data_IF_005156474054
#
_entry.id   IF_005156474054
#
_cell.length_a   1.000
_cell.length_b   1.000
_cell.length_c   1.000
_cell.angle_alpha   90.00
_cell.angle_beta   90.00
_cell.angle_gamma   90.00
#
_symmetry.space_group_name_H-M   'P 1'
#
loop_
_entity.id
_entity.type
_entity.pdbx_description
1 polymer ?
#
# COMPACT_ATOMS: atom_id res chain seq x y z
N UNK A 1 14.85 2.34 15.26
CA UNK A 1 14.24 2.22 13.90
C UNK A 1 14.37 3.43 13.07
N UNK A 2 14.92 2.79 12.20
CA UNK A 2 15.07 4.07 11.06
C UNK A 2 13.52 3.65 9.24
N UNK A 3 12.83 4.58 9.37
CA UNK A 3 12.05 4.91 8.44
C UNK A 3 13.08 5.40 6.81
N UNK A 4 12.71 4.73 5.79
CA UNK A 4 12.29 5.22 4.31
C UNK A 4 11.47 4.99 3.33
N UNK A 5 11.58 5.83 2.32
CA UNK A 5 10.85 5.23 1.65
C UNK A 5 11.69 3.88 0.23
N UNK A 6 10.79 3.28 -0.31
CA UNK A 6 11.20 2.10 -1.05
C UNK A 6 12.07 2.55 -1.92
N UNK A 7 13.08 1.88 -2.30
CA UNK A 7 14.22 2.34 -3.30
C UNK A 7 13.77 1.25 -4.83
N UNK A 8 13.17 0.27 -4.16
CA UNK A 8 13.61 -0.55 -5.61
C UNK A 8 11.94 -1.33 -5.59
N UNK A 9 12.04 -1.82 -7.02
CA UNK A 9 10.86 -2.93 -6.68
C UNK A 9 10.50 -3.70 -6.34
N UNK A 10 11.13 -4.76 -5.81
CA UNK A 10 11.44 -5.87 -4.73
C UNK A 10 10.72 -5.38 -3.58
N UNK A 11 11.05 -4.53 -3.02
CA UNK A 11 10.43 -3.99 -2.07
C UNK A 11 9.21 -3.30 -1.49
N UNK A 12 8.71 -3.03 -2.75
CA UNK A 12 7.40 -3.16 -2.58
C UNK A 12 7.11 -4.13 -3.08
N UNK A 13 6.98 -4.79 -4.01
CA UNK A 13 6.31 -6.29 -4.00
C UNK A 13 6.29 -7.07 -2.35
N UNK A 14 7.70 -7.12 -1.90
CA UNK A 14 7.74 -7.51 -0.56
C UNK A 14 6.75 -6.86 0.06
N UNK A 15 6.41 -5.60 0.60
CA UNK A 15 5.80 -4.87 1.33
C UNK A 15 4.50 -5.28 0.87
N UNK A 16 3.63 -5.05 -0.36
CA UNK A 16 2.62 -5.37 -0.72
C UNK A 16 2.14 -7.10 -0.34
N UNK A 17 2.66 -8.22 -0.43
CA UNK A 17 2.72 -9.52 0.33
C UNK A 17 2.93 -9.65 1.06
N UNK A 18 3.83 -8.56 2.26
CA UNK A 18 3.34 -8.64 3.85
C UNK A 18 2.52 -8.16 4.48
N UNK A 19 1.99 -6.85 3.93
CA UNK A 19 0.40 -6.30 3.97
C UNK A 19 -0.54 -7.30 4.06
N UNK A 20 -0.62 -7.69 2.81
CA UNK A 20 -1.57 -8.83 2.27
C UNK A 20 -1.86 -10.35 3.14
N UNK A 21 -0.48 -10.78 3.88
CA UNK A 21 -0.25 -11.64 4.71
C UNK A 21 -0.97 -10.99 6.04
N UNK A 22 -0.24 -10.32 6.40
CA UNK A 22 -0.60 -9.64 8.32
C UNK A 22 -1.50 -8.52 8.63
N UNK A 23 -1.64 -7.94 7.65
CA UNK A 23 -2.39 -6.07 8.18
C UNK A 23 -3.37 -6.39 8.26
N UNK A 24 -4.10 -7.55 7.60
CA UNK A 24 -5.76 -8.34 7.77
C UNK A 24 -6.21 -8.28 9.05
N UNK A 25 -4.83 -8.93 10.08
CA UNK A 25 -5.45 -9.32 11.05
C UNK A 25 -5.46 -8.85 12.41
N UNK A 26 -4.91 -7.84 12.55
CA UNK A 26 -4.72 -6.44 13.49
C UNK A 26 -5.45 -6.08 13.35
N UNK A 27 -6.68 -6.16 14.01
CA UNK A 27 -7.69 -4.65 14.31
C UNK A 27 -7.44 -3.44 14.27
N UNK A 28 -6.38 -3.14 15.30
CA UNK A 28 -5.94 -2.04 15.46
C UNK A 28 -5.12 -0.95 14.42
N UNK A 29 -5.40 -1.81 12.49
CA UNK A 29 -5.09 -1.54 11.51
C UNK A 29 -6.28 -1.08 10.37
N UNK A 30 -6.59 -2.07 10.76
CA UNK A 30 -8.38 -2.43 9.72
C UNK A 30 -9.20 -1.28 9.88
N UNK A 31 -9.53 -0.36 10.95
CA UNK A 31 -10.00 0.89 11.31
C UNK A 31 -9.68 2.19 10.40
N UNK A 32 -8.06 1.71 10.08
CA UNK A 32 -7.55 3.17 9.05
C UNK A 32 -7.68 2.50 7.36
N UNK A 33 -7.86 1.03 7.43
CA UNK A 33 -8.08 1.38 5.81
C UNK A 33 -8.78 1.70 5.09
N UNK A 34 -10.04 2.43 5.47
CA UNK A 34 -10.71 3.28 4.80
C UNK A 34 -10.28 4.69 4.45
N UNK A 35 -9.08 5.17 5.54
CA UNK A 35 -8.53 6.26 5.32
C UNK A 35 -8.01 6.86 4.58
N UNK A 36 -7.19 5.52 3.38
CA UNK A 36 -6.07 5.50 2.85
C UNK A 36 -6.69 5.90 1.17
N UNK A 37 -5.96 7.26 1.08
CA UNK A 37 -6.81 7.60 -0.44
C UNK A 37 -5.94 7.04 -1.71
N UNK A 38 -4.60 6.51 -1.28
CA UNK A 38 -3.67 6.09 -2.54
C UNK A 38 -3.81 4.69 -2.42
N UNK A 39 -4.12 4.23 -3.47
CA UNK A 39 -4.29 2.62 -3.17
C UNK A 39 -3.49 1.81 -4.88
N UNK A 40 -2.80 1.22 -4.81
CA UNK A 40 -1.81 0.57 -5.80
C UNK A 40 -2.11 -1.06 -6.31
N UNK A 41 -2.29 -1.48 -7.10
CA UNK A 41 -2.73 -2.57 -7.52
C UNK A 41 -1.64 -3.53 -8.32
N UNK A 42 -1.27 -4.70 -8.05
CA UNK A 42 -0.16 -5.76 -8.63
C UNK A 42 -1.33 -6.82 -9.22
N UNK A 43 -1.14 -6.76 -10.86
CA UNK A 43 -2.25 -7.49 -11.42
C UNK A 43 -1.80 -9.28 -11.47
N UNK A 44 -0.22 -9.47 -11.72
CA UNK A 44 0.04 -10.64 -11.15
C UNK A 44 -0.33 -11.30 -9.82
N UNK A 45 -0.41 -10.45 -8.74
CA UNK A 45 -0.84 -11.10 -7.68
C UNK A 45 -2.00 -11.02 -7.39
N UNK A 46 -2.82 -10.06 -7.83
CA UNK A 46 -3.90 -9.80 -7.64
C UNK A 46 -4.23 -8.95 -6.05
N UNK A 47 -3.26 -8.33 -5.71
CA UNK A 47 -2.63 -8.32 -4.49
C UNK A 47 -3.26 -6.45 -4.39
N UNK A 48 -3.74 -5.55 -3.41
CA UNK A 48 -4.00 -4.44 -3.52
C UNK A 48 -2.85 -3.88 -2.50
N UNK A 49 -2.29 -2.97 -2.36
CA UNK A 49 -1.17 -1.93 -1.22
C UNK A 49 -1.77 -0.69 -1.16
N UNK A 50 -2.35 0.34 0.44
CA UNK A 50 -1.98 1.07 0.41
C UNK A 50 -0.81 2.20 0.42
N UNK A 51 -0.46 2.98 -0.27
CA UNK A 51 0.81 4.04 -0.60
C UNK A 51 1.77 3.88 0.82
N UNK A 52 0.88 3.92 1.90
CA UNK A 52 1.73 3.95 3.29
C UNK A 52 3.06 3.13 3.60
N UNK A 53 2.15 1.64 3.18
CA UNK A 53 3.02 0.28 3.65
C UNK A 53 3.53 -0.05 2.64
N UNK A 54 3.39 0.04 1.11
CA UNK A 54 4.01 -0.26 0.12
C UNK A 54 5.26 0.75 -0.01
N UNK A 55 5.10 2.18 -0.21
CA UNK A 55 6.09 2.64 -0.09
C UNK A 55 7.22 2.87 0.73
N UNK A 56 6.94 2.24 1.91
CA UNK A 56 8.42 2.63 3.17
C UNK A 56 8.75 1.57 3.76
N UNK A 57 9.88 1.02 4.15
CA UNK A 57 10.54 -0.05 4.57
C UNK A 57 10.97 0.53 6.03
N UNK A 58 11.10 -0.26 7.04
CA UNK A 58 11.85 0.04 8.32
C UNK A 58 13.33 -0.41 8.04
N UNK A 59 14.37 -0.36 8.30
CA UNK A 59 16.15 -0.24 8.73
C UNK A 59 16.00 -1.44 9.87
N UNK A 60 16.03 -2.14 9.36
CA UNK A 60 16.46 -3.15 10.28
C UNK A 60 18.28 -3.89 10.66
N UNK A 61 18.78 -2.68 10.92
CA UNK A 61 20.64 -3.17 10.28
C UNK A 61 21.08 -2.44 9.30
N UNK A 62 21.51 -3.91 8.14
CA UNK A 62 21.71 -2.96 7.01
C UNK A 62 20.86 -3.63 5.88
N UNK A 63 19.82 -4.57 6.61
CA UNK A 63 18.46 -4.72 5.27
C UNK A 63 17.57 -3.60 5.83
N UNK A 64 16.73 -3.51 4.77
CA UNK A 64 15.16 -3.54 4.49
C UNK A 64 13.89 -4.39 4.97
N UNK A 65 13.38 -4.10 6.07
CA UNK A 65 12.14 -5.01 5.93
C UNK A 65 10.81 -4.13 5.93
N UNK A 66 9.66 -5.11 5.46
CA UNK A 66 8.25 -4.19 5.30
C UNK A 66 7.86 -3.56 7.10
N UNK A 67 7.10 -2.40 6.60
CA UNK A 67 6.85 -1.85 7.61
C UNK A 67 5.67 -2.28 8.50
N UNK A 68 6.13 -2.38 9.44
CA UNK A 68 4.83 -3.02 10.86
C UNK A 68 3.79 -2.63 11.13
N UNK A 69 2.53 -3.32 11.64
CA UNK A 69 1.54 -2.18 11.87
C UNK A 69 1.92 -1.73 12.97
N UNK A 70 2.44 -1.94 14.18
CA UNK A 70 3.22 -1.29 15.15
C UNK A 70 4.25 0.17 14.63
N UNK A 71 5.01 -0.78 13.90
CA UNK A 71 6.00 0.73 13.34
C UNK A 71 5.12 1.80 12.44
N UNK A 72 3.83 1.50 11.73
CA UNK A 72 3.61 2.97 11.25
C UNK A 72 2.73 3.27 11.78
N UNK A 73 1.60 2.81 13.55
CA UNK A 73 1.50 3.10 13.96
C UNK A 73 1.69 4.42 15.27
N UNK A 74 2.94 3.92 15.22
CA UNK A 74 4.17 4.69 16.17
C UNK A 74 4.81 5.77 15.64
N UNK A 75 4.49 5.77 14.29
CA UNK A 75 5.29 6.93 13.26
C UNK A 75 4.33 7.59 12.15
N UNK A 76 3.05 7.32 12.40
CA UNK A 76 2.26 8.06 11.03
C UNK A 76 2.63 8.98 10.81
N UNK A 77 2.71 10.07 11.44
CA UNK A 77 3.29 11.60 12.04
C UNK A 77 3.96 11.61 10.93
N UNK A 78 5.21 10.80 11.07
CA UNK A 78 6.72 10.92 10.14
C UNK A 78 6.17 10.52 8.96
N UNK A 79 5.45 9.39 8.48
CA UNK A 79 5.53 8.96 7.41
C UNK A 79 4.40 9.61 6.32
N UNK A 80 3.63 10.50 7.15
CA UNK A 80 3.03 11.64 6.43
C UNK A 80 4.13 12.55 5.72
N UNK A 81 4.91 12.68 6.06
CA UNK A 81 5.90 13.77 5.70
C UNK A 81 6.75 13.42 4.69
N UNK A 82 6.89 11.95 4.77
CA UNK A 82 7.66 10.92 3.78
C UNK A 82 6.41 10.73 2.51
N UNK A 83 6.95 11.39 1.21
CA UNK A 83 6.34 11.31 0.06
C UNK A 83 6.95 10.10 -1.00
N UNK A 84 5.75 9.18 -0.74
CA UNK A 84 6.61 7.66 -1.65
C UNK A 84 6.04 7.86 -3.15
N UNK A 85 5.32 8.87 -3.35
CA UNK A 85 5.00 8.90 -4.57
C UNK A 85 5.89 9.13 -5.94
N UNK A 86 6.67 9.81 -5.79
CA UNK A 86 7.74 10.37 -7.08
C UNK A 86 8.32 8.42 -7.24
N UNK A 87 8.74 7.83 -6.32
CA UNK A 87 9.55 6.75 -6.49
C UNK A 87 8.30 5.85 -6.48
N UNK A 88 7.52 5.50 -6.28
CA UNK A 88 6.42 4.78 -6.64
C UNK A 88 5.58 4.80 -7.99
N UNK A 89 5.77 5.75 -8.47
CA UNK A 89 5.58 6.80 -10.05
C UNK A 89 6.43 6.20 -11.09
N UNK A 90 7.85 5.76 -10.48
CA UNK A 90 8.60 5.23 -11.44
C UNK A 90 7.69 3.40 -11.83
N UNK A 91 7.46 3.06 -11.32
CA UNK A 91 6.87 1.39 -11.31
C UNK A 91 5.22 1.70 -11.69
N UNK A 92 4.71 2.37 -10.77
CA UNK A 92 2.94 2.38 -11.40
C UNK A 92 2.53 3.56 -12.29
N UNK A 93 1.20 3.12 -12.80
CA UNK A 93 0.54 4.34 -13.68
C UNK A 93 -0.46 4.92 -12.84
N UNK A 94 -1.24 5.74 -12.98
CA UNK A 94 -2.55 6.10 -12.45
C UNK A 94 -3.89 4.75 -13.36
N UNK A 95 -5.13 4.44 -12.99
CA UNK A 95 -5.39 3.50 -13.91
C UNK A 95 -6.31 4.17 -14.74
N UNK A 96 -7.41 3.76 -15.58
CA UNK A 96 -8.00 4.55 -16.62
C UNK A 96 -9.02 4.37 -15.72
N UNK A 97 -10.33 4.92 -16.36
CA UNK A 97 -12.07 5.64 -15.63
C UNK A 97 -12.55 3.95 -15.77
N UNK A 98 -12.01 2.77 -16.46
CA UNK A 98 -12.69 1.46 -16.93
C UNK A 98 -11.83 0.83 -15.75
N UNK A 99 -10.70 0.78 -15.50
CA UNK A 99 -10.05 0.42 -14.76
C UNK A 99 -9.99 0.66 -13.16
N UNK A 100 -10.60 1.43 -12.85
CA UNK A 100 -11.20 2.50 -11.51
C UNK A 100 -12.36 2.02 -10.90
N UNK A 101 -13.18 1.64 -12.03
CA UNK A 101 -14.18 1.07 -11.77
C UNK A 101 -14.23 -0.35 -10.90
N UNK A 102 -13.74 -1.24 -12.44
CA UNK A 102 -13.64 -2.35 -12.05
C UNK A 102 -12.62 -3.30 -10.14
N UNK A 103 -11.33 -2.33 -10.35
CA UNK A 103 -10.60 -2.02 -9.41
C UNK A 103 -11.21 -1.56 -8.63
N UNK A 104 -12.03 -0.55 -7.99
CA UNK A 104 -12.82 0.24 -7.18
C UNK A 104 -14.12 -1.15 -5.88
N UNK A 105 -14.44 -2.04 -7.15
CA UNK A 105 -15.41 -2.98 -6.92
C UNK A 105 -14.47 -4.07 -6.19
N UNK A 106 -13.17 -4.67 -6.75
CA UNK A 106 -12.36 -5.76 -6.23
C UNK A 106 -12.13 -5.02 -4.72
N UNK A 107 -11.44 -3.97 -4.84
CA UNK A 107 -11.32 -3.49 -3.65
C UNK A 107 -12.05 -3.08 -2.45
N UNK A 108 -13.46 -2.78 -2.89
CA UNK A 108 -14.76 -3.01 -1.97
C UNK A 108 -15.20 -4.18 -1.08
N UNK A 109 -14.93 -5.34 -1.98
CA UNK A 109 -14.57 -6.55 -1.92
C UNK A 109 -13.72 -7.68 -0.65
N UNK A 110 -12.17 -6.96 -1.05
CA UNK A 110 -11.12 -7.63 -0.21
C UNK A 110 -11.16 -6.27 1.35
N UNK A 111 -11.96 -5.03 1.17
CA UNK A 111 -12.37 -3.89 2.86
C UNK A 111 -13.54 -5.04 3.08
N UNK A 112 -14.16 -5.30 2.57
CA UNK A 112 -15.42 -5.64 3.54
C UNK A 112 -14.99 -6.95 3.95
N UNK A 113 -14.25 -7.57 4.05
CA UNK A 113 -13.36 -9.08 4.78
C UNK A 113 -13.43 -7.90 6.10
N UNK A 114 -12.87 -6.80 5.94
CA UNK A 114 -12.14 -6.26 7.45
C UNK A 114 -13.32 -5.42 7.93
N UNK A 115 -14.72 -5.37 7.78
CA UNK A 115 -15.75 -4.76 8.07
C UNK A 115 -15.95 -3.20 7.08
N UNK A 116 -14.79 -3.28 5.86
CA UNK A 116 -14.57 -1.60 5.99
C UNK A 116 -14.95 -1.46 4.29
N UNK A 117 -15.18 -0.37 4.00
CA UNK A 117 -15.50 0.20 2.38
C UNK A 117 -14.23 1.22 1.91
N UNK A 118 -14.07 1.03 0.75
CA UNK A 118 -13.18 1.93 0.22
C UNK A 118 -13.44 3.35 0.30
N UNK A 119 -12.73 4.74 0.69
CA UNK A 119 -12.90 5.64 0.76
C UNK A 119 -13.50 6.24 -0.34
N UNK A 120 -14.22 6.99 -0.33
CA UNK A 120 -14.58 7.77 -1.60
C UNK A 120 -14.04 8.82 -2.62
N UNK A 121 -12.95 9.53 -1.79
CA UNK A 121 -12.04 10.03 -2.65
C UNK A 121 -10.99 8.99 -2.42
N UNK A 122 -10.73 7.94 -3.06
CA UNK A 122 -9.84 6.96 -3.94
C UNK A 122 -9.29 6.99 -5.34
N UNK A 123 -7.90 7.61 -4.97
CA UNK A 123 -7.20 7.23 -6.46
C UNK A 123 -6.57 5.81 -6.33
N UNK A 124 -6.28 5.35 -7.27
CA UNK A 124 -5.80 4.05 -7.73
C UNK A 124 -4.87 3.55 -8.76
N UNK A 125 -3.78 3.11 -8.58
CA UNK A 125 -2.39 2.75 -9.43
C UNK A 125 -2.48 1.83 -9.39
N UNK A 126 -1.66 1.41 -10.95
CA UNK A 126 -1.64 -0.11 -11.66
C UNK A 126 -0.36 0.00 -11.61
N UNK A 127 0.16 -1.31 -11.10
CA UNK A 127 2.00 -1.79 -11.94
C UNK A 127 1.83 -1.72 -13.32
N UNK A 128 2.64 -0.55 -14.02
CA UNK A 128 3.00 -0.95 -15.40
C UNK A 128 2.90 -2.54 -15.92
N UNK A 129 2.77 -2.88 -16.74
CA UNK A 129 3.36 -3.77 -17.48
C UNK A 129 4.63 -3.36 -18.25
N UNK A 130 5.77 -4.71 -17.79
CA UNK A 130 6.78 -4.24 -18.52
C UNK A 130 6.71 -4.21 -19.99
N UNK A 131 7.01 -2.70 -20.58
CA UNK A 131 7.79 -2.27 -21.67
C UNK A 131 8.61 -3.55 -22.82
#
# INVERSE_FOLDING_TARGET
MQLRTVQTLPEVIHNLIHFNGEFGRDGRAASRLALFRHWYYVPLLALFGPEKFIGHVEQAGDRAVPLSVAGYLDHADFLDKLDPQPTLREWFRPVTEEEAFRLRLELAYVLDQYGREPNDLIYMYILKESL
#
